data_IF_415378747923
#
_entry.id   IF_415378747923
#
_cell.length_a   1.000
_cell.length_b   1.000
_cell.length_c   1.000
_cell.angle_alpha   90.00
_cell.angle_beta   90.00
_cell.angle_gamma   90.00
#
_symmetry.space_group_name_H-M   'P 1'
#
loop_
_entity.id
_entity.type
_entity.pdbx_description
1 polymer ?
#
# COMPACT_ATOMS: atom_id res chain seq x y z
N UNK A 1 15.92 5.20 23.55
CA UNK A 1 16.07 4.76 23.10
C UNK A 1 14.62 4.18 21.94
N UNK A 2 14.79 4.37 20.71
CA UNK A 2 13.92 4.06 19.56
C UNK A 2 13.22 3.26 20.00
N UNK A 3 11.81 3.44 19.83
CA UNK A 3 10.82 2.56 19.10
C UNK A 3 10.87 1.77 18.14
N UNK A 4 10.66 0.58 17.70
CA UNK A 4 10.16 -0.12 16.11
C UNK A 4 9.45 1.06 16.04
N UNK A 5 9.26 1.56 14.69
CA UNK A 5 8.10 2.19 13.65
C UNK A 5 6.82 1.42 13.67
N UNK A 6 5.77 1.55 13.97
CA UNK A 6 4.61 0.95 13.81
C UNK A 6 4.15 0.84 12.30
N UNK A 7 3.16 0.64 11.62
CA UNK A 7 2.67 0.77 9.85
C UNK A 7 2.31 2.07 9.97
N UNK A 8 0.98 2.66 11.09
CA UNK A 8 0.36 3.54 11.63
C UNK A 8 1.10 4.84 11.46
N UNK A 9 2.57 4.77 11.63
CA UNK A 9 3.29 6.05 11.74
C UNK A 9 4.28 6.46 10.43
N UNK A 10 3.89 5.30 9.60
CA UNK A 10 4.48 5.86 8.11
C UNK A 10 3.25 6.86 7.52
N UNK A 11 3.85 8.05 6.59
CA UNK A 11 3.48 8.64 5.97
C UNK A 11 1.97 7.47 5.19
N UNK A 12 0.87 8.70 5.08
CA UNK A 12 -0.07 7.84 4.48
C UNK A 12 -1.05 6.41 5.01
N UNK A 13 -0.65 6.58 6.09
CA UNK A 13 -1.14 5.42 6.79
C UNK A 13 -1.58 5.60 7.84
N UNK A 14 -3.07 5.24 8.75
CA UNK A 14 -3.29 5.54 9.80
C UNK A 14 -3.31 4.31 11.04
N UNK A 15 -4.09 4.43 11.84
CA UNK A 15 -4.50 3.03 12.64
C UNK A 15 -5.33 2.21 11.98
N UNK A 16 -6.15 2.57 11.44
CA UNK A 16 -7.35 2.09 10.40
C UNK A 16 -6.61 1.16 9.58
N UNK A 17 -5.65 1.93 8.45
CA UNK A 17 -4.80 1.28 7.55
C UNK A 17 -3.89 0.28 8.15
N UNK A 18 -3.44 0.03 9.53
CA UNK A 18 -2.96 -0.65 10.05
C UNK A 18 -3.26 -1.91 10.37
N UNK A 19 -4.39 -1.92 10.83
CA UNK A 19 -5.56 -3.09 11.54
C UNK A 19 -5.92 -3.96 10.18
N UNK A 20 -6.19 -2.95 9.21
CA UNK A 20 -6.65 -3.80 7.68
C UNK A 20 -5.18 -4.26 7.15
N UNK A 21 -4.09 -4.14 7.07
CA UNK A 21 -2.79 -4.67 7.03
C UNK A 21 -2.65 -5.51 8.01
N UNK A 22 -2.83 -5.62 9.41
CA UNK A 22 -2.85 -6.82 10.03
C UNK A 22 -3.30 -7.71 9.47
N UNK A 23 -5.01 -7.74 9.20
CA UNK A 23 -5.61 -8.74 8.92
C UNK A 23 -5.13 -9.21 7.36
N UNK A 24 -4.60 -8.60 6.18
CA UNK A 24 -4.47 -9.21 5.51
C UNK A 24 -2.87 -9.67 5.47
N UNK A 25 -2.53 -10.07 6.92
CA UNK A 25 -1.30 -10.56 7.46
C UNK A 25 0.27 -9.67 7.27
N UNK A 26 0.07 -8.42 6.96
CA UNK A 26 1.30 -7.37 7.09
C UNK A 26 1.52 -6.99 8.65
N UNK A 27 1.92 -7.60 9.27
CA UNK A 27 1.81 -6.70 10.89
C UNK A 27 3.35 -5.49 10.77
N UNK A 28 4.11 -5.60 10.15
CA UNK A 28 5.50 -5.18 10.18
C UNK A 28 6.01 -3.67 9.19
N UNK A 29 5.96 -3.24 9.23
CA UNK A 29 7.12 -1.93 8.63
C UNK A 29 8.08 -2.74 7.91
N UNK A 30 9.06 -3.98 8.13
CA UNK A 30 9.99 -4.54 7.43
C UNK A 30 8.90 -5.43 6.39
N UNK A 31 7.72 -6.26 6.63
CA UNK A 31 7.23 -6.63 5.99
C UNK A 31 6.25 -6.46 4.44
N UNK A 32 6.23 -5.11 4.89
CA UNK A 32 5.54 -4.43 4.16
C UNK A 32 6.43 -3.88 3.13
N UNK A 33 7.72 -3.20 3.52
CA UNK A 33 9.15 -3.21 2.51
C UNK A 33 9.50 -4.66 1.62
N UNK A 34 9.49 -5.50 2.42
CA UNK A 34 9.87 -6.72 1.85
C UNK A 34 8.64 -7.00 0.33
N UNK A 35 7.82 -6.78 1.01
CA UNK A 35 6.22 -7.32 -0.18
C UNK A 35 6.40 -6.25 -1.54
N UNK A 36 6.83 -5.09 -0.81
CA UNK A 36 6.15 -4.41 -1.48
C UNK A 36 4.79 -3.80 -2.23
N UNK A 37 4.36 -1.97 -2.61
CA UNK A 37 3.32 -2.06 -2.47
C UNK A 37 2.08 -2.68 -3.55
N UNK A 38 2.61 -3.10 -4.32
CA UNK A 38 1.84 -4.06 -5.18
C UNK A 38 1.18 -5.42 -4.43
N UNK A 39 1.91 -5.91 -4.09
CA UNK A 39 1.69 -7.33 -3.35
C UNK A 39 0.92 -6.57 -2.56
N UNK A 40 1.12 -6.03 -1.42
CA UNK A 40 0.37 -5.74 -0.42
C UNK A 40 -0.42 -5.37 -0.78
N UNK A 41 -1.21 -4.47 -1.56
CA UNK A 41 -2.18 -3.70 -2.33
C UNK A 41 -3.00 -5.11 -2.84
N UNK A 42 -2.34 -6.40 -3.20
CA UNK A 42 -3.41 -7.91 -3.48
C UNK A 42 -3.90 -8.16 -2.61
N UNK A 43 -3.27 -8.35 -1.20
CA UNK A 43 -3.57 -8.63 -0.21
C UNK A 43 -5.02 -7.88 0.38
N UNK A 44 -4.97 -6.75 0.43
CA UNK A 44 -5.55 -5.80 1.16
C UNK A 44 -7.27 -5.85 0.34
N UNK A 45 -6.90 -5.59 -1.63
CA UNK A 45 -7.86 -6.19 -1.99
C UNK A 45 -8.86 -7.19 -2.26
N UNK A 46 -8.45 -8.36 -1.50
CA UNK A 46 -8.31 -10.12 -1.33
C UNK A 46 -9.54 -10.40 -0.29
N UNK A 47 -9.41 -9.04 1.14
CA UNK A 47 -10.54 -8.89 2.13
C UNK A 47 -11.37 -7.57 1.88
N UNK A 48 -11.07 -6.81 1.05
CA UNK A 48 -12.13 -5.59 1.06
C UNK A 48 -11.68 -4.93 -0.35
N UNK A 49 -12.86 -5.36 -1.21
CA UNK A 49 -13.25 -5.02 -2.70
C UNK A 49 -13.03 -3.51 -2.85
N UNK A 50 -13.55 -2.68 -1.94
CA UNK A 50 -13.52 -1.02 -1.89
C UNK A 50 -11.87 -0.94 -1.80
N UNK A 51 -10.77 -1.46 -1.66
CA UNK A 51 -9.53 -0.87 -2.14
C UNK A 51 -9.05 -0.20 -3.38
N UNK A 52 -9.22 0.89 -3.67
CA UNK A 52 -9.10 1.59 -4.61
C UNK A 52 -7.10 1.91 -5.05
N UNK A 53 -7.52 2.38 -5.93
CA UNK A 53 -5.90 3.27 -7.32
C UNK A 53 -5.42 4.37 -5.53
N UNK A 54 -5.66 5.42 -4.93
CA UNK A 54 -5.27 5.55 -3.79
C UNK A 54 -4.78 5.15 -2.76
N UNK A 55 -5.10 3.42 -2.68
CA UNK A 55 -4.56 3.08 -1.41
C UNK A 55 -3.31 2.38 -1.86
N UNK A 56 -2.98 2.41 -3.25
CA UNK A 56 -2.22 2.14 -3.69
C UNK A 56 -1.04 3.08 -3.67
N UNK A 57 -1.16 3.90 -4.23
CA UNK A 57 -0.09 5.27 -4.27
C UNK A 57 -0.06 5.11 -2.17
N UNK A 58 -0.72 5.28 -1.44
CA UNK A 58 -1.02 5.51 -0.53
C UNK A 58 0.40 4.48 0.45
N UNK A 59 0.45 3.23 -0.58
CA UNK A 59 1.40 2.38 0.31
C UNK A 59 2.63 2.38 -0.56
N UNK A 60 2.80 2.95 -1.60
CA UNK A 60 3.85 3.16 -2.29
C UNK A 60 4.44 4.26 -1.54
N UNK A 61 3.92 5.54 -1.35
CA UNK A 61 4.66 6.66 -0.41
C UNK A 61 5.15 5.86 0.82
N UNK A 62 4.16 5.20 1.43
CA UNK A 62 4.39 4.86 3.11
C UNK A 62 5.93 4.61 2.80
N UNK A 63 5.91 3.38 1.67
CA UNK A 63 7.02 2.58 1.49
C UNK A 63 8.63 3.42 1.41
N UNK A 64 8.53 4.34 0.23
CA UNK A 64 9.39 5.63 0.70
C UNK A 64 9.86 6.74 0.99
N UNK A 65 8.96 6.43 2.30
CA UNK A 65 9.01 7.41 3.33
C UNK A 65 8.52 8.80 3.02
N UNK A 66 7.53 9.04 1.72
CA UNK A 66 6.86 10.56 1.55
C UNK A 66 5.24 10.34 1.45
N UNK A 67 5.04 11.48 1.69
CA UNK A 67 3.72 11.34 1.22
C UNK A 67 3.36 11.18 -0.08
N UNK A 68 2.12 10.72 -0.53
CA UNK A 68 1.75 10.38 -1.78
C UNK A 68 1.79 11.42 -3.02
N UNK A 69 1.37 12.34 -2.59
CA UNK A 69 1.30 13.12 -3.49
C UNK A 69 2.70 13.78 -3.46
N UNK A 70 3.55 13.60 -3.20
CA UNK A 70 5.19 13.99 -3.39
C UNK A 70 5.87 12.44 -4.09
N UNK A 71 4.68 11.48 -4.65
CA UNK A 71 5.70 10.70 -5.88
C UNK A 71 5.47 11.24 -6.90
N UNK A 72 6.85 10.72 -7.40
CA UNK A 72 7.02 11.46 -9.24
C UNK A 72 6.08 10.91 -9.99
N UNK A 73 5.69 11.50 -11.21
CA UNK A 73 4.38 11.43 -11.82
C UNK A 73 5.39 9.72 -12.95
N UNK A 74 6.70 9.19 -13.09
CA UNK A 74 7.01 8.17 -13.92
C UNK A 74 6.29 7.22 -12.63
N UNK A 75 6.50 7.18 -11.53
CA UNK A 75 5.99 6.28 -9.92
C UNK A 75 4.45 5.89 -10.80
N UNK A 76 3.75 7.37 -10.54
CA UNK A 76 2.59 7.25 -10.57
C UNK A 76 1.92 6.79 -11.52
N UNK A 77 2.40 6.71 -12.51
CA UNK A 77 2.07 6.54 -14.10
C UNK A 77 2.58 4.65 -14.45
N UNK A 78 3.78 4.13 -13.58
CA UNK A 78 3.69 2.94 -13.63
C UNK A 78 2.61 2.34 -12.85
N UNK A 79 2.53 2.73 -11.39
CA UNK A 79 1.67 2.33 -10.88
C UNK A 79 0.32 1.76 -11.15
N UNK A 80 -0.66 2.99 -12.16
CA UNK A 80 -1.64 3.01 -12.55
C UNK A 80 -1.75 2.57 -13.67
N UNK A 81 -0.87 1.97 -14.33
CA UNK A 81 -0.86 1.11 -16.20
C UNK A 81 -1.00 -0.21 -15.00
N UNK A 82 -0.13 -0.95 -13.71
CA UNK A 82 -0.49 -1.89 -13.39
C UNK A 82 -1.65 -1.85 -12.46
N UNK A 83 -2.12 -0.63 -12.16
CA UNK A 83 -3.42 -1.18 -11.41
C UNK A 83 -4.60 -1.42 -12.36
N UNK A 84 -4.68 -0.68 -13.67
CA UNK A 84 -5.61 -1.01 -14.87
C UNK A 84 -5.47 -2.20 -15.17
N UNK A 85 -4.29 -2.76 -15.51
CA UNK A 85 -4.02 -4.04 -15.75
C UNK A 85 -4.36 -5.03 -15.12
N UNK A 86 -4.40 -4.94 -13.48
CA UNK A 86 -5.27 -5.70 -12.21
C UNK A 86 -6.31 -5.73 -12.51
N UNK A 87 -7.06 -4.58 -12.47
CA UNK A 87 -8.38 -4.74 -12.60
C UNK A 87 -9.19 -5.46 -13.50
N UNK A 88 -8.36 -5.20 -14.95
CA UNK A 88 -8.75 -6.45 -15.79
C UNK A 88 -8.53 -7.10 -15.97
N UNK A 89 -7.96 -7.89 -14.99
CA UNK A 89 -7.51 -9.63 -14.75
C UNK A 89 -8.82 -9.45 -13.89
N UNK A 90 -9.18 -8.47 -13.00
CA UNK A 90 -10.20 -9.23 -12.20
C UNK A 90 -11.49 -9.42 -12.47
N UNK A 91 -11.85 -8.87 -13.85
CA UNK A 91 -13.07 -8.84 -14.69
C UNK A 91 -13.58 -9.97 -15.07
N UNK A 92 -12.64 -11.16 -15.25
CA UNK A 92 -13.19 -12.24 -15.13
C UNK A 92 -13.58 -13.53 -13.79
#
# INVERSE_FOLDING_TARGET
RQRPLRLKDLPNLSLRMELLLHEAGVRTVRHLRELGSKRCWLRLRAINQHIGFKTLLALEGAIEGRHEAALPQTVRAQLNEWYQETLKGDAF
#
